data_IF_189852611805
#
_entry.id   IF_189852611805
#
_cell.length_a   1.000
_cell.length_b   1.000
_cell.length_c   1.000
_cell.angle_alpha   90.00
_cell.angle_beta   90.00
_cell.angle_gamma   90.00
#
_symmetry.space_group_name_H-M   'P 1'
#
loop_
_entity.id
_entity.type
_entity.pdbx_description
1 polymer ?
#
# COMPACT_ATOMS: atom_id res chain seq x y z
N UNK A 1 -10.42 -10.86 -10.43
CA UNK A 1 -10.70 -10.16 -8.63
C UNK A 1 -11.85 -9.21 -9.24
N UNK A 2 -12.16 -8.73 -8.13
CA UNK A 2 -13.12 -7.62 -8.38
C UNK A 2 -12.18 -6.08 -7.41
N UNK A 3 -12.38 -4.81 -7.83
CA UNK A 3 -12.15 -3.80 -8.01
C UNK A 3 -13.00 -3.15 -7.19
N UNK A 4 -13.07 -2.64 -5.73
CA UNK A 4 -14.65 -1.88 -5.23
C UNK A 4 -14.03 -0.61 -4.55
N UNK A 5 -15.05 0.45 -4.99
CA UNK A 5 -14.31 1.65 -4.47
C UNK A 5 -16.01 2.66 -3.69
N UNK A 6 -15.82 3.51 -3.89
CA UNK A 6 -16.27 4.59 -2.49
C UNK A 6 -17.77 4.69 -3.59
N UNK A 7 -18.25 4.46 -5.12
CA UNK A 7 -18.76 4.97 -5.56
C UNK A 7 -20.37 3.97 -5.25
N UNK A 8 -20.31 3.50 -4.77
CA UNK A 8 -21.60 2.83 -4.31
C UNK A 8 -22.88 3.21 -3.85
N UNK A 9 -22.39 4.82 -3.36
CA UNK A 9 -23.87 5.40 -2.23
C UNK A 9 -24.19 4.52 -0.93
N UNK A 10 -24.79 5.37 -0.77
CA UNK A 10 -25.46 4.98 0.74
C UNK A 10 -27.14 4.28 0.40
N UNK A 11 -27.20 2.92 0.79
CA UNK A 11 -28.61 2.23 0.56
C UNK A 11 -28.46 1.69 1.80
N UNK A 12 -30.05 1.83 2.55
CA UNK A 12 -30.20 1.19 3.66
C UNK A 12 -29.24 1.75 4.97
N UNK A 13 -28.89 0.56 6.04
CA UNK A 13 -28.11 0.61 7.40
C UNK A 13 -27.12 0.38 7.14
N UNK A 14 -26.95 -0.37 6.58
CA UNK A 14 -24.80 -1.22 6.44
C UNK A 14 -24.35 -0.44 5.50
N UNK A 15 -22.85 -0.21 5.64
CA UNK A 15 -22.36 0.33 4.61
C UNK A 15 -21.67 -0.20 3.55
N UNK A 16 -22.27 -0.41 1.98
CA UNK A 16 -22.51 -1.11 1.12
C UNK A 16 -20.98 -1.55 0.72
N UNK A 17 -19.60 -0.89 1.17
CA UNK A 17 -18.32 -1.31 0.83
C UNK A 17 -18.02 -2.68 1.51
N UNK A 18 -18.88 -2.80 2.68
CA UNK A 18 -18.51 -4.14 3.60
C UNK A 18 -18.95 -5.01 3.40
N UNK A 19 -20.75 -5.05 2.78
CA UNK A 19 -21.28 -5.87 1.76
C UNK A 19 -21.22 -6.50 0.50
N UNK A 20 -20.29 -5.12 0.06
CA UNK A 20 -19.46 -5.89 -1.71
C UNK A 20 -18.06 -6.61 -1.22
N UNK A 21 -17.31 -5.79 0.04
CA UNK A 21 -16.28 -7.09 0.42
C UNK A 21 -16.79 -8.43 0.60
N UNK A 22 -17.99 -8.64 1.19
CA UNK A 22 -18.14 -9.91 1.93
C UNK A 22 -18.73 -10.74 0.85
N UNK A 23 -19.33 -10.22 -0.21
CA UNK A 23 -20.19 -10.83 -1.47
C UNK A 23 -19.44 -11.07 -2.62
N UNK A 24 -18.53 -10.20 -2.71
CA UNK A 24 -17.48 -10.29 -4.11
C UNK A 24 -16.20 -11.15 -3.54
N UNK A 25 -16.05 -11.13 -2.27
CA UNK A 25 -14.87 -12.34 -2.07
C UNK A 25 -15.35 -13.33 -1.50
N UNK A 26 -16.53 -14.13 -1.25
CA UNK A 26 -17.05 -14.68 -1.29
C UNK A 26 -17.52 -15.74 -2.59
N UNK A 27 -18.37 -14.90 -3.33
CA UNK A 27 -18.32 -15.43 -5.21
C UNK A 27 -16.74 -15.60 -5.57
N UNK A 28 -16.01 -15.02 -5.66
CA UNK A 28 -14.61 -15.30 -6.03
C UNK A 28 -13.81 -16.27 -5.12
N UNK A 29 -14.01 -16.94 -4.03
CA UNK A 29 -13.35 -18.17 -3.82
C UNK A 29 -14.27 -19.12 -4.27
N UNK A 30 -15.85 -19.26 -4.38
CA UNK A 30 -15.79 -20.39 -5.35
C UNK A 30 -15.51 -20.65 -6.84
N UNK A 31 -14.64 -19.89 -7.47
CA UNK A 31 -13.96 -19.94 -8.54
C UNK A 31 -12.42 -20.58 -8.93
N UNK A 32 -12.19 -20.66 -7.61
CA UNK A 32 -10.67 -21.17 -7.58
C UNK A 32 -9.63 -20.83 -5.57
N UNK A 33 -8.81 -21.02 -5.57
CA UNK A 33 -7.99 -21.99 -4.28
C UNK A 33 -7.99 -20.26 -3.42
N UNK A 34 -8.77 -19.73 -3.01
CA UNK A 34 -8.67 -18.53 -2.56
C UNK A 34 -9.36 -17.24 -3.09
N UNK A 35 -10.12 -16.56 -2.40
CA UNK A 35 -10.85 -15.06 -2.60
C UNK A 35 -9.67 -14.05 -2.83
N UNK A 36 -9.98 -13.42 -3.73
CA UNK A 36 -9.09 -11.93 -3.85
C UNK A 36 -9.63 -10.66 -4.69
N UNK A 37 -10.05 -9.50 -3.67
CA UNK A 37 -10.49 -8.18 -4.00
C UNK A 37 -9.58 -7.34 -3.94
N UNK A 38 -9.61 -6.43 -5.00
CA UNK A 38 -8.74 -4.85 -4.33
C UNK A 38 -10.28 -3.91 -4.10
N UNK A 39 -10.12 -3.14 -2.72
CA UNK A 39 -11.10 -2.73 -2.25
C UNK A 39 -10.57 -1.55 -1.67
N UNK A 40 -11.32 -0.28 -1.54
CA UNK A 40 -10.96 0.60 -0.40
C UNK A 40 -11.57 0.17 1.17
N UNK A 41 -10.70 0.58 1.75
CA UNK A 41 -11.03 0.36 3.23
C UNK A 41 -12.53 0.13 3.72
N UNK A 42 -13.62 -0.91 4.37
CA UNK A 42 -14.45 -0.87 4.27
C UNK A 42 -15.25 -0.92 5.78
N UNK A 43 -14.02 -0.39 6.85
CA UNK A 43 -14.17 -0.25 8.39
C UNK A 43 -13.44 -1.58 9.24
N UNK A 44 -13.55 -1.75 10.29
CA UNK A 44 -13.16 -3.02 11.00
C UNK A 44 -13.43 -4.23 10.47
N UNK A 45 -12.51 -5.17 10.43
CA UNK A 45 -12.37 -7.03 9.59
C UNK A 45 -12.19 -6.44 8.68
N UNK A 46 -12.17 -5.40 7.70
CA UNK A 46 -12.05 -5.53 6.20
C UNK A 46 -10.89 -6.54 5.53
N UNK A 47 -9.68 -6.47 6.66
CA UNK A 47 -8.90 -7.05 6.41
C UNK A 47 -9.08 -8.65 6.05
N UNK A 48 -9.72 -9.83 6.16
CA UNK A 48 -10.76 -10.44 5.90
C UNK A 48 -10.62 -10.56 4.48
N UNK A 49 -10.91 -9.81 3.86
CA UNK A 49 -11.38 -9.90 2.01
C UNK A 49 -10.04 -9.09 1.65
N UNK A 50 -9.07 -9.69 1.29
CA UNK A 50 -7.57 -9.12 0.66
C UNK A 50 -7.68 -8.83 -0.46
N UNK A 51 -7.23 -7.29 -1.37
CA UNK A 51 -6.67 -6.55 -0.58
C UNK A 51 -7.36 -5.38 -0.18
N UNK A 52 -6.49 -4.34 0.78
CA UNK A 52 -7.28 -3.20 0.83
C UNK A 52 -6.45 -2.13 0.09
N UNK A 53 -7.45 -0.65 -0.17
CA UNK A 53 -6.28 0.63 -0.68
C UNK A 53 -7.00 1.41 0.23
N UNK A 54 -6.04 2.81 0.30
CA UNK A 54 -6.21 3.99 1.20
C UNK A 54 -7.21 4.85 0.00
N UNK A 55 -6.91 4.82 -0.96
CA UNK A 55 -7.16 5.63 -1.88
C UNK A 55 -6.78 6.74 -2.11
N UNK A 56 -7.38 7.99 -3.12
CA UNK A 56 -7.00 9.18 -3.26
C UNK A 56 -6.18 9.61 -2.48
N UNK A 57 -4.86 10.03 -2.43
CA UNK A 57 -3.55 10.52 -2.29
C UNK A 57 -3.43 12.26 -2.97
N UNK A 58 -3.31 13.26 -2.24
CA UNK A 58 -2.29 14.36 -2.97
C UNK A 58 -1.37 14.38 -3.37
N UNK A 59 -0.71 14.66 -4.90
CA UNK A 59 0.80 14.89 -5.21
C UNK A 59 1.33 15.81 -4.38
N UNK A 60 1.43 15.54 -3.25
CA UNK A 60 2.81 16.11 -2.35
C UNK A 60 3.58 15.57 -1.32
N UNK A 61 4.35 16.29 -0.69
CA UNK A 61 5.62 15.63 0.46
C UNK A 61 5.02 15.46 1.81
N UNK A 62 3.95 16.41 1.82
CA UNK A 62 2.99 16.04 3.24
C UNK A 62 2.32 14.50 2.82
N UNK A 63 1.95 14.51 1.79
CA UNK A 63 1.12 13.15 1.32
C UNK A 63 2.08 12.01 1.66
N UNK A 64 3.34 12.16 0.94
CA UNK A 64 4.30 10.88 0.80
C UNK A 64 5.16 10.64 2.66
N UNK A 65 4.89 11.88 3.51
CA UNK A 65 5.27 11.71 4.86
C UNK A 65 4.65 10.87 5.64
N UNK A 66 3.20 10.87 4.75
CA UNK A 66 2.16 10.01 5.79
C UNK A 66 2.12 8.82 5.64
N UNK A 67 2.26 7.96 4.38
CA UNK A 67 2.73 7.21 3.82
C UNK A 67 2.83 6.19 4.95
N UNK A 68 4.37 6.29 5.03
CA UNK A 68 4.99 5.19 6.12
C UNK A 68 3.90 4.75 7.24
N UNK A 69 4.33 5.85 7.84
CA UNK A 69 3.31 5.80 9.20
C UNK A 69 1.93 4.86 8.88
N UNK A 70 1.13 5.39 8.48
CA UNK A 70 -0.16 5.16 7.95
C UNK A 70 -0.67 3.47 7.21
N UNK A 71 0.54 3.11 6.88
CA UNK A 71 0.97 1.72 6.29
C UNK A 71 1.38 0.78 7.36
N UNK A 72 2.13 1.67 7.88
CA UNK A 72 2.65 0.42 9.06
C UNK A 72 1.74 0.18 10.03
N UNK A 73 0.78 1.31 10.63
CA UNK A 73 -0.27 1.16 11.35
C UNK A 73 -1.58 0.78 10.90
N UNK A 74 -1.76 0.46 9.81
CA UNK A 74 -2.93 -0.43 9.75
C UNK A 74 -2.28 -1.93 9.67
N UNK A 75 -1.67 -2.39 9.95
CA UNK A 75 -1.06 -3.78 10.55
C UNK A 75 -1.56 -3.83 12.07
N UNK A 76 -1.59 -2.87 12.57
CA UNK A 76 -2.61 -2.98 14.19
C UNK A 76 -3.49 -3.50 13.71
N UNK A 77 -4.52 -3.28 12.65
CA UNK A 77 -5.71 -3.72 12.87
C UNK A 77 -5.71 -5.04 11.77
N UNK A 78 -4.27 -5.58 11.68
CA UNK A 78 -4.69 -7.00 10.52
C UNK A 78 -4.24 -6.64 9.38
N UNK A 79 -4.42 -5.40 8.73
CA UNK A 79 -4.04 -4.71 7.14
C UNK A 79 -2.77 -4.77 6.93
N UNK A 80 -2.55 -6.29 6.70
CA UNK A 80 -0.98 -6.34 6.17
C UNK A 80 -0.98 -6.64 4.69
N UNK A 81 -1.70 -6.62 3.85
CA UNK A 81 -1.83 -6.05 2.79
C UNK A 81 -2.27 -5.23 2.17
N UNK A 82 -1.83 -4.11 2.00
CA UNK A 82 -2.32 -2.26 2.00
C UNK A 82 -1.64 -1.94 0.48
N UNK A 83 -2.53 -1.48 0.16
CA UNK A 83 -2.33 -0.36 -1.32
C UNK A 83 -2.00 0.94 -1.25
N UNK A 84 -1.45 1.75 -1.70
CA UNK A 84 -1.59 3.46 -1.69
C UNK A 84 -1.18 3.79 -3.07
N UNK A 85 -1.39 5.04 -3.12
CA UNK A 85 -1.54 5.20 -4.93
C UNK A 85 0.01 6.12 -5.01
N UNK A 86 1.03 4.85 -5.52
CA UNK A 86 2.47 5.28 -5.02
C UNK A 86 2.55 6.84 -6.29
N UNK A 87 3.18 7.88 -5.34
CA UNK A 87 3.08 9.08 -6.20
C UNK A 87 2.04 9.70 -6.23
N UNK A 88 1.79 9.44 -5.57
CA UNK A 88 -0.02 10.58 -5.30
C UNK A 88 -0.82 10.22 -6.58
N UNK A 89 -2.29 10.46 -5.99
CA UNK A 89 -3.39 10.02 -7.17
C UNK A 89 -3.30 11.22 -8.15
N UNK A 90 -3.61 12.62 -7.71
CA UNK A 90 -4.51 13.33 -8.03
C UNK A 90 -3.69 14.91 -7.48
N UNK A 91 -4.15 15.60 -8.04
CA UNK A 91 -4.31 17.69 -7.77
C UNK A 91 -2.43 17.69 -7.32
N UNK A 92 -1.52 18.58 -6.05
CA UNK A 92 -0.51 18.86 -6.08
C UNK A 92 -0.12 19.86 -6.79
N UNK A 93 1.34 19.12 -7.31
CA UNK A 93 2.48 19.32 -8.30
C UNK A 93 3.34 18.59 -8.56
N UNK A 94 3.70 18.36 -9.42
CA UNK A 94 4.74 18.45 -10.44
C UNK A 94 5.91 18.31 -9.81
N UNK A 95 6.99 16.96 -9.04
CA UNK A 95 8.02 17.07 -8.78
C UNK A 95 8.62 16.16 -9.14
N UNK A 96 9.91 15.75 -9.89
CA UNK A 96 10.43 14.44 -9.94
C UNK A 96 11.13 13.84 -9.00
N UNK A 97 11.47 14.65 -7.97
CA UNK A 97 12.13 14.17 -7.02
C UNK A 97 10.98 13.14 -5.75
N UNK A 98 10.17 14.29 -5.68
CA UNK A 98 8.41 13.54 -5.31
C UNK A 98 8.64 12.14 -5.73
N UNK A 99 8.61 12.17 -7.32
CA UNK A 99 7.68 10.81 -8.01
C UNK A 99 9.36 9.56 -7.52
N UNK A 100 10.35 9.88 -7.34
CA UNK A 100 11.02 8.93 -6.97
C UNK A 100 11.29 8.31 -5.53
N UNK A 101 11.14 9.58 -5.10
CA UNK A 101 11.54 9.37 -3.41
C UNK A 101 10.07 8.36 -2.69
N UNK A 102 8.59 8.69 -3.47
CA UNK A 102 7.32 8.23 -3.20
C UNK A 102 7.56 6.00 -3.53
N UNK A 103 8.22 6.36 -5.27
CA UNK A 103 8.51 5.10 -5.25
C UNK A 103 9.13 4.39 -4.78
N UNK A 104 10.30 5.04 -4.50
CA UNK A 104 11.89 4.14 -3.55
C UNK A 104 10.82 3.59 -1.99
N UNK A 105 9.85 4.83 -1.85
CA UNK A 105 9.06 3.78 -0.74
C UNK A 105 7.91 2.79 -1.42
N UNK A 106 7.54 2.91 -2.33
CA UNK A 106 6.79 1.88 -2.94
C UNK A 106 6.91 0.83 -3.04
N UNK A 107 8.54 0.99 -3.49
CA UNK A 107 8.61 -0.54 -3.13
C UNK A 107 9.08 -1.36 -2.39
N UNK A 108 9.51 -1.05 -1.16
CA UNK A 108 8.82 -1.26 0.11
C UNK A 108 8.00 -1.21 0.81
N UNK A 109 6.61 -0.98 0.03
CA UNK A 109 5.57 -0.84 0.43
C UNK A 109 4.51 -2.56 0.01
N UNK A 110 3.62 -3.02 0.75
CA UNK A 110 3.16 -4.27 0.73
C UNK A 110 2.72 -4.18 -1.32
N UNK A 111 1.86 -3.75 -1.68
CA UNK A 111 1.55 -3.63 -2.95
C UNK A 111 2.28 -2.60 -4.09
N UNK A 112 2.93 -2.92 -4.97
CA UNK A 112 3.52 -1.54 -5.64
C UNK A 112 2.28 -1.26 -6.99
N UNK A 113 1.65 -0.22 -6.78
CA UNK A 113 0.70 0.13 -7.73
C UNK A 113 0.89 1.74 -8.34
N UNK A 114 1.37 1.93 -9.32
CA UNK A 114 1.50 3.06 -9.74
C UNK A 114 0.15 3.62 -10.18
N UNK A 115 -0.83 4.49 -9.19
CA UNK A 115 -2.45 4.58 -9.65
C UNK A 115 -2.40 6.05 -9.44
N UNK A 116 -3.21 6.72 -10.82
CA UNK A 116 -3.28 8.13 -10.72
C UNK A 116 -5.17 8.57 -11.12
N UNK A 117 -5.02 9.91 -11.28
CA UNK A 117 -6.24 10.15 -12.26
C UNK A 117 -5.72 9.61 -13.94
N UNK A 118 -6.63 9.89 -14.30
CA UNK A 118 -6.61 10.03 -16.11
C UNK A 118 -5.59 11.07 -16.27
N UNK A 119 -5.41 12.08 -15.42
CA UNK A 119 -4.86 13.23 -15.96
C UNK A 119 -3.66 12.86 -16.58
N UNK A 120 -2.77 13.33 -17.68
CA UNK A 120 -1.52 13.58 -18.19
C UNK A 120 -0.53 14.34 -16.88
N UNK A 121 -1.30 15.24 -16.24
CA UNK A 121 -0.12 16.09 -15.50
C UNK A 121 -0.09 15.31 -14.23
N UNK A 122 -1.05 13.63 -13.76
CA UNK A 122 -0.35 12.48 -12.96
C UNK A 122 -0.13 11.46 -13.56
N UNK A 123 0.46 11.36 -14.76
CA UNK A 123 1.01 9.83 -15.44
C UNK A 123 2.37 9.82 -14.48
N UNK A 124 2.45 8.59 -14.55
CA UNK A 124 3.36 7.58 -13.72
C UNK A 124 4.11 6.77 -14.51
N UNK A 125 4.14 6.77 -15.59
CA UNK A 125 4.97 5.80 -16.63
C UNK A 125 6.49 6.43 -16.17
N UNK A 126 8.00 5.67 -16.53
CA UNK A 126 8.77 6.36 -16.63
C UNK A 126 9.07 7.09 -17.72
N UNK A 127 8.62 6.94 -18.56
CA UNK A 127 8.82 7.98 -20.41
C UNK A 127 8.34 8.66 -20.18
N UNK A 128 7.37 9.64 -19.30
CA UNK A 128 6.92 10.77 -19.15
C UNK A 128 7.75 11.71 -18.34
N UNK A 129 9.07 11.38 -17.56
CA UNK A 129 10.08 11.61 -17.04
C UNK A 129 11.12 12.02 -17.57
N UNK A 130 12.23 13.11 -16.98
CA UNK A 130 13.41 13.50 -17.75
C UNK A 130 14.43 11.64 -17.72
N UNK A 131 15.20 11.58 -18.43
CA UNK A 131 15.99 10.35 -18.40
C UNK A 131 16.74 9.89 -17.24
N UNK A 132 17.16 10.44 -16.61
CA UNK A 132 17.58 10.14 -15.65
C UNK A 132 16.58 9.88 -14.13
N UNK A 133 15.17 10.78 -14.18
CA UNK A 133 14.32 10.32 -13.23
C UNK A 133 14.04 8.34 -13.68
N UNK A 134 13.61 8.42 -15.15
CA UNK A 134 13.16 7.10 -15.58
C UNK A 134 14.31 6.13 -15.21
N UNK A 135 15.51 6.17 -15.85
CA UNK A 135 16.34 5.20 -15.29
C UNK A 135 16.37 5.07 -13.83
N UNK A 136 16.63 6.00 -12.89
CA UNK A 136 15.78 5.71 -11.33
C UNK A 136 14.57 4.93 -11.07
N UNK A 137 13.77 5.04 -11.54
CA UNK A 137 12.40 4.39 -11.41
C UNK A 137 12.72 2.86 -12.05
N UNK A 138 13.33 2.76 -13.46
CA UNK A 138 13.52 1.81 -13.65
C UNK A 138 14.15 0.55 -12.99
N UNK A 139 15.24 1.03 -12.39
CA UNK A 139 16.11 0.36 -11.42
C UNK A 139 15.29 0.40 -10.06
N UNK A 140 14.38 1.09 -9.52
CA UNK A 140 13.87 0.74 -8.26
C UNK A 140 12.23 -0.56 -8.80
N UNK A 141 11.94 -0.28 -9.94
CA UNK A 141 10.85 -1.46 -10.41
C UNK A 141 11.66 -2.94 -10.65
N UNK A 142 12.74 -2.38 -10.95
CA UNK A 142 13.67 -4.13 -11.19
C UNK A 142 14.03 -4.39 -9.61
N UNK A 143 14.29 -3.71 -9.10
CA UNK A 143 14.60 -4.24 -7.30
C UNK A 143 13.08 -4.98 -6.81
N UNK A 144 12.37 -4.13 -7.12
CA UNK A 144 10.72 -4.68 -6.61
C UNK A 144 10.26 -5.95 -7.26
N UNK A 145 10.94 -6.62 -8.57
CA UNK A 145 10.88 -7.71 -9.21
C UNK A 145 11.68 -8.71 -8.52
N UNK A 146 13.48 -8.39 -8.14
CA UNK A 146 14.08 -9.46 -7.51
C UNK A 146 13.40 -9.60 -5.99
N UNK A 147 13.04 -8.70 -5.56
CA UNK A 147 12.58 -9.06 -3.48
C UNK A 147 10.65 -9.89 -3.79
N UNK A 148 10.47 -10.70 -5.36
CA UNK A 148 8.85 -11.18 -5.33
C UNK A 148 9.52 -12.76 -4.65
N UNK A 149 11.00 -13.06 -4.72
CA UNK A 149 10.78 -14.67 -3.54
C UNK A 149 10.58 -14.22 -2.39
N UNK A 150 11.70 -13.07 -1.47
CA UNK A 150 10.92 -12.73 -0.17
C UNK A 150 9.93 -12.86 0.04
N UNK A 151 9.13 -11.12 -1.17
CA UNK A 151 7.39 -11.21 -0.63
C UNK A 151 6.79 -12.66 -0.47
N UNK A 152 7.03 -13.35 -1.80
CA UNK A 152 6.26 -14.65 -1.02
C UNK A 152 6.58 -15.38 -0.12
N UNK A 153 7.71 -15.65 0.09
CA UNK A 153 7.64 -16.41 2.09
C UNK A 153 7.19 -15.29 2.83
N UNK A 154 7.37 -14.35 2.88
CA UNK A 154 6.33 -12.98 3.75
C UNK A 154 5.06 -13.30 3.93
N UNK A 155 4.06 -13.71 2.40
CA UNK A 155 2.90 -13.71 2.37
C UNK A 155 2.56 -14.82 2.64
N UNK A 156 3.34 -16.08 2.32
CA UNK A 156 3.36 -17.64 3.56
C UNK A 156 3.18 -17.50 5.00
N UNK A 157 4.15 -16.46 5.62
CA UNK A 157 3.79 -16.18 6.93
C UNK A 157 2.82 -15.18 7.58
N UNK A 158 2.34 -14.25 6.54
CA UNK A 158 1.08 -13.83 6.80
C UNK A 158 -0.02 -14.30 7.02
N UNK A 159 -0.15 -15.72 5.81
CA UNK A 159 -1.34 -16.55 5.72
C UNK A 159 -1.60 -17.79 7.12
N UNK A 160 -0.07 -18.58 7.33
CA UNK A 160 0.27 -18.91 8.31
C UNK A 160 -0.20 -18.89 9.62
N UNK A 161 0.69 -17.26 10.18
CA UNK A 161 0.94 -16.90 11.71
C UNK A 161 0.05 -15.77 11.14
N UNK A 162 -0.07 -14.72 10.75
CA UNK A 162 -1.05 -13.78 11.37
C UNK A 162 0.05 -12.53 10.66
N UNK A 163 1.28 -13.24 10.10
CA UNK A 163 2.42 -11.87 10.54
C UNK A 163 2.11 -10.78 9.50
N UNK A 164 2.50 -9.58 9.84
CA UNK A 164 1.88 -8.46 8.51
C UNK A 164 3.46 -8.75 7.89
N UNK A 165 3.62 -8.17 6.71
CA UNK A 165 4.11 -7.72 5.75
C UNK A 165 5.40 -6.05 6.28
N UNK A 166 4.37 -5.53 6.73
CA UNK A 166 5.18 -4.05 7.22
C UNK A 166 4.48 -4.00 8.59
N UNK A 167 5.53 -3.94 9.78
CA UNK A 167 5.73 -3.88 11.15
C UNK A 167 5.75 -2.57 11.49
N UNK A 168 5.60 -1.73 12.41
CA UNK A 168 5.74 -0.86 12.99
C UNK A 168 7.25 -1.43 13.83
N UNK A 169 7.62 -0.12 14.32
CA UNK A 169 8.61 -0.72 14.85
C UNK A 169 8.82 -1.13 16.74
N UNK A 170 7.80 -0.51 17.29
CA UNK A 170 7.31 -0.76 18.37
C UNK A 170 6.75 -2.33 18.95
N UNK A 171 6.56 -3.34 17.30
CA UNK A 171 5.96 -4.85 17.21
C UNK A 171 7.44 -5.55 18.08
N UNK A 172 8.40 -5.36 17.81
CA UNK A 172 9.96 -5.77 17.81
C UNK A 172 10.55 -5.37 18.98
N UNK A 173 10.25 -3.76 19.80
CA UNK A 173 10.70 -3.05 20.52
C UNK A 173 9.53 -2.15 21.69
N UNK A 174 8.81 -3.08 22.05
CA UNK A 174 7.82 -2.33 23.21
C UNK A 174 8.31 -1.62 23.98
N UNK A 175 9.11 -1.98 24.86
CA UNK A 175 9.76 -1.63 26.06
C UNK A 175 10.57 -0.08 25.64
N UNK A 176 10.50 0.32 24.44
CA UNK A 176 11.71 0.82 23.67
C UNK A 176 10.54 2.33 23.34
N UNK A 177 10.51 3.25 24.18
CA UNK A 177 9.83 4.74 23.80
C UNK A 177 10.31 4.75 22.45
N UNK A 178 11.62 5.16 21.85
CA UNK A 178 12.03 5.61 20.74
C UNK A 178 11.24 4.97 19.64
N UNK A 179 11.01 3.68 19.81
CA UNK A 179 10.54 2.69 18.70
C UNK A 179 9.16 3.39 18.18
N UNK A 180 8.43 4.36 19.10
CA UNK A 180 6.93 4.97 19.11
C UNK A 180 7.03 6.31 18.59
N UNK A 181 8.37 7.14 18.25
CA UNK A 181 8.43 8.19 18.10
C UNK A 181 9.37 8.27 16.73
N UNK A 182 9.28 7.19 16.07
CA UNK A 182 9.85 7.27 14.30
C UNK A 182 8.57 6.44 13.45
N UNK A 183 7.57 7.85 13.10
CA UNK A 183 7.00 6.98 12.68
C UNK A 183 6.73 6.62 10.92
N UNK A 184 8.11 6.71 10.17
CA UNK A 184 8.66 7.11 9.16
C UNK A 184 9.52 5.55 9.11
N UNK A 185 9.84 4.87 9.97
CA UNK A 185 10.39 3.91 10.32
C UNK A 185 10.16 2.19 10.63
N UNK A 186 9.85 1.45 9.87
CA UNK A 186 9.45 0.02 9.70
C UNK A 186 10.09 -0.90 9.48
N UNK A 187 9.93 -2.15 9.90
CA UNK A 187 10.29 -3.22 9.88
C UNK A 187 9.21 -4.16 8.42
N UNK A 188 10.09 -4.34 7.20
CA UNK A 188 9.35 -5.11 5.97
C UNK A 188 9.73 -6.35 5.55
N UNK A 189 8.69 -7.21 6.44
CA UNK A 189 9.41 -8.42 6.61
C UNK A 189 10.23 -8.57 7.52
N UNK A 190 10.78 -10.05 7.97
CA UNK A 190 11.82 -10.27 8.99
C UNK A 190 13.36 -10.01 8.85
N UNK A 191 13.38 -9.57 7.58
CA UNK A 191 15.12 -9.06 7.78
C UNK A 191 15.37 -7.78 7.10
N UNK A 192 13.95 -7.08 6.92
CA UNK A 192 14.77 -5.42 6.26
C UNK A 192 14.18 -4.28 7.10
N UNK A 193 14.80 -3.67 7.64
CA UNK A 193 14.21 -2.25 8.34
C UNK A 193 14.45 -1.12 6.96
N UNK A 194 13.34 -0.34 6.73
CA UNK A 194 13.40 0.56 5.90
C UNK A 194 12.71 2.46 6.90
N UNK A 195 13.44 2.88 6.27
CA UNK A 195 13.44 4.45 6.55
C UNK A 195 13.30 5.34 4.97
N UNK A 196 11.97 5.92 4.99
CA UNK A 196 11.88 6.12 3.68
C UNK A 196 12.56 7.89 4.08
N UNK A 197 13.16 8.63 2.64
CA UNK A 197 13.40 9.79 2.47
C UNK A 197 11.78 10.47 2.10
N UNK A 198 11.47 11.15 2.98
CA UNK A 198 9.58 11.84 2.48
C UNK A 198 10.01 13.65 2.84
N UNK A 199 10.82 13.94 2.79
CA UNK A 199 11.16 15.34 3.44
C UNK A 199 12.24 16.03 2.26
#
# INVERSE_FOLDING_TARGET
FWWIDWQQGTQGVQDPLWLLNHYHYVDNCKRKDGGLILSRYAGPGSHRYPVGFSGDAFITWESLKFQPYFTSTASNIGYSWWSHDIGGHMGGYYDEELQIRWLQYGVFSPITRLHSTNSPFNSKEPWFFTKNTAEIMKHYLRLRHQLLPYLYTMNVATHEEGAPLVSPMYYFYPENEESYRVPNQYFFGSELMVAPITE
#
